data_IF_792543082391
#
_entry.id   IF_792543082391
#
_cell.length_a   1.000
_cell.length_b   1.000
_cell.length_c   1.000
_cell.angle_alpha   90.00
_cell.angle_beta   90.00
_cell.angle_gamma   90.00
#
_symmetry.space_group_name_H-M   'P 1'
#
loop_
_entity.id
_entity.type
_entity.pdbx_description
1 polymer ?
#
# COMPACT_ATOMS: atom_id res chain seq x y z
N UNK A 1 -62.51 -10.77 -30.47
CA UNK A 1 -61.81 -10.04 -31.52
C UNK A 1 -61.55 -8.87 -30.29
N UNK A 2 -60.15 -8.87 -30.12
CA UNK A 2 -59.31 -7.63 -29.62
C UNK A 2 -59.36 -6.32 -30.57
N UNK A 3 -60.75 -5.38 -29.76
CA UNK A 3 -60.34 -3.65 -30.40
C UNK A 3 -59.18 -3.18 -30.78
N UNK A 4 -59.01 -2.91 -32.09
CA UNK A 4 -58.01 -2.36 -33.07
C UNK A 4 -57.03 -0.99 -31.88
N UNK A 5 -57.83 -0.22 -30.98
CA UNK A 5 -57.23 0.70 -29.63
C UNK A 5 -56.55 0.49 -28.99
N UNK A 6 -56.85 -1.24 -29.12
CA UNK A 6 -55.70 -2.34 -27.79
C UNK A 6 -54.26 -2.87 -28.49
N UNK A 7 -54.88 -2.84 -29.59
CA UNK A 7 -53.93 -3.62 -30.81
C UNK A 7 -52.95 -2.63 -30.51
N UNK A 8 -53.38 -1.32 -30.71
CA UNK A 8 -52.04 0.02 -30.80
C UNK A 8 -51.57 0.59 -29.41
N UNK A 9 -52.48 0.29 -28.44
CA UNK A 9 -51.89 0.69 -27.05
C UNK A 9 -50.54 -0.60 -27.34
N UNK A 10 -51.00 -1.68 -27.44
CA UNK A 10 -49.89 -2.37 -27.29
C UNK A 10 -48.64 -2.76 -28.34
N UNK A 11 -48.82 -2.33 -29.13
CA UNK A 11 -47.62 -1.58 -30.42
C UNK A 11 -46.70 -0.72 -29.74
N UNK A 12 -47.61 0.33 -29.33
CA UNK A 12 -47.19 1.86 -29.05
C UNK A 12 -46.17 1.32 -27.40
N UNK A 13 -46.33 0.77 -26.43
CA UNK A 13 -46.05 -0.21 -25.30
C UNK A 13 -44.59 -1.00 -25.70
N UNK A 14 -44.88 -2.11 -26.91
CA UNK A 14 -43.95 -2.42 -27.64
C UNK A 14 -42.61 -1.80 -28.21
N UNK A 15 -42.95 -0.80 -28.59
CA UNK A 15 -42.36 -0.18 -29.46
C UNK A 15 -40.96 0.75 -28.14
N UNK A 16 -41.92 1.31 -27.43
CA UNK A 16 -41.38 1.84 -26.03
C UNK A 16 -40.74 1.01 -25.19
N UNK A 17 -40.92 -0.21 -25.39
CA UNK A 17 -40.14 -1.44 -24.73
C UNK A 17 -39.18 -1.83 -25.13
N UNK A 18 -39.01 -1.81 -26.17
CA UNK A 18 -37.90 -2.13 -27.01
C UNK A 18 -36.61 -1.28 -26.96
N UNK A 19 -37.45 0.11 -27.68
CA UNK A 19 -36.71 1.72 -27.48
C UNK A 19 -35.78 1.53 -25.81
N UNK A 20 -36.24 1.27 -24.68
CA UNK A 20 -35.88 1.15 -23.62
C UNK A 20 -35.32 0.55 -23.52
N UNK A 21 -35.21 -0.98 -24.05
CA UNK A 21 -34.21 -2.40 -23.89
C UNK A 21 -33.32 -1.96 -24.91
N UNK A 22 -32.95 -1.03 -26.28
CA UNK A 22 -31.70 -0.78 -26.55
C UNK A 22 -31.37 0.20 -26.44
N UNK A 23 -31.49 1.13 -25.35
CA UNK A 23 -30.94 2.24 -24.62
C UNK A 23 -30.55 1.68 -22.87
N UNK A 24 -31.11 0.51 -22.80
CA UNK A 24 -30.10 0.08 -21.32
C UNK A 24 -28.90 -1.65 -22.33
N UNK A 25 -29.20 -1.63 -23.18
CA UNK A 25 -28.09 -2.39 -24.06
C UNK A 25 -26.76 -1.50 -24.18
N UNK A 26 -27.49 0.18 -24.87
CA UNK A 26 -26.10 0.91 -24.70
C UNK A 26 -25.50 1.08 -23.48
N UNK A 27 -26.31 1.37 -23.00
CA UNK A 27 -25.86 1.71 -21.06
C UNK A 27 -24.64 0.58 -20.52
N UNK A 28 -25.26 -0.69 -20.34
CA UNK A 28 -24.80 -1.68 -20.26
C UNK A 28 -23.03 -1.97 -20.63
N UNK A 29 -23.41 -1.95 -22.27
CA UNK A 29 -21.73 -2.25 -23.09
C UNK A 29 -21.03 -0.82 -22.54
N UNK A 30 -21.42 0.31 -22.52
CA UNK A 30 -20.95 1.58 -22.09
C UNK A 30 -20.44 1.23 -20.61
N UNK A 31 -20.97 0.83 -20.14
CA UNK A 31 -20.26 0.51 -18.63
C UNK A 31 -19.61 -0.59 -18.43
N UNK A 32 -19.49 -1.78 -19.39
CA UNK A 32 -18.40 -3.31 -19.12
C UNK A 32 -17.44 -1.99 -19.97
N UNK A 33 -17.50 -1.41 -21.03
CA UNK A 33 -16.07 -0.89 -21.55
C UNK A 33 -15.30 0.61 -20.93
N UNK A 34 -15.98 1.04 -19.95
CA UNK A 34 -15.36 1.83 -19.20
C UNK A 34 -14.86 0.84 -18.52
N UNK A 35 -13.42 0.92 -18.72
CA UNK A 35 -12.06 0.31 -17.77
C UNK A 35 -12.67 0.75 -15.93
N UNK A 36 -12.72 -0.20 -15.32
CA UNK A 36 -12.96 0.46 -14.00
C UNK A 36 -11.29 1.45 -13.94
N UNK A 37 -11.66 2.45 -14.03
CA UNK A 37 -10.76 3.56 -13.82
C UNK A 37 -10.88 3.65 -12.33
N UNK A 38 -9.87 2.33 -12.27
CA UNK A 38 -9.17 2.31 -10.23
C UNK A 38 -9.25 3.52 -10.22
N UNK A 39 -10.17 4.41 -9.66
CA UNK A 39 -10.28 5.73 -9.24
C UNK A 39 -9.28 5.18 -7.76
N UNK A 40 -8.42 4.86 -8.14
CA UNK A 40 -7.31 5.76 -7.08
C UNK A 40 -7.27 6.61 -6.73
N UNK A 41 -8.41 6.94 -5.76
CA UNK A 41 -8.97 7.97 -4.77
C UNK A 41 -7.76 9.16 -4.23
N UNK A 42 -6.95 9.99 -5.03
CA UNK A 42 -5.80 10.46 -4.06
C UNK A 42 -5.99 10.78 -3.13
N UNK A 43 -7.08 11.21 -2.76
CA UNK A 43 -7.97 11.94 -1.08
C UNK A 43 -7.71 10.57 -0.64
N UNK A 44 -6.72 10.65 0.51
CA UNK A 44 -6.61 9.74 1.80
C UNK A 44 -5.74 8.21 0.85
N UNK A 45 -4.58 8.47 -0.26
CA UNK A 45 -3.77 7.85 -0.63
C UNK A 45 -3.19 7.26 0.57
N UNK A 46 -3.33 5.29 -0.52
CA UNK A 46 -2.46 4.09 0.68
C UNK A 46 -1.33 4.98 0.66
N UNK A 47 -0.76 5.49 1.53
CA UNK A 47 1.00 6.31 1.98
C UNK A 47 1.47 4.54 2.36
N UNK A 48 2.03 4.21 1.48
CA UNK A 48 2.90 3.12 1.71
C UNK A 48 3.62 3.06 2.98
N UNK A 49 3.41 2.20 4.01
CA UNK A 49 3.81 1.66 5.11
C UNK A 49 4.54 0.23 5.39
N UNK A 50 5.58 0.38 5.19
CA UNK A 50 6.18 -1.32 5.80
C UNK A 50 6.57 -0.93 7.20
N UNK A 51 6.40 -1.92 7.97
CA UNK A 51 7.00 -2.59 9.17
C UNK A 51 8.33 -3.48 9.40
N UNK A 52 9.40 -3.26 9.66
CA UNK A 52 10.18 -4.44 9.78
C UNK A 52 10.18 -4.92 11.00
N UNK A 53 9.77 -6.14 10.94
CA UNK A 53 10.27 -6.71 13.07
C UNK A 53 12.04 -7.21 12.90
N UNK A 54 12.41 -7.06 13.83
CA UNK A 54 13.55 -7.34 14.21
C UNK A 54 13.74 -8.35 15.35
N UNK A 55 14.37 -9.42 15.63
CA UNK A 55 15.06 -10.14 16.86
C UNK A 55 15.62 -9.04 17.30
N UNK A 56 15.74 -9.71 19.43
CA UNK A 56 16.18 -8.68 20.05
C UNK A 56 18.26 -8.87 19.76
N UNK A 57 18.48 -7.14 20.05
CA UNK A 57 19.83 -7.05 19.87
C UNK A 57 19.96 -7.56 18.32
N UNK A 58 19.43 -8.00 17.08
CA UNK A 58 19.44 -8.26 16.06
C UNK A 58 19.00 -7.10 15.12
N UNK A 59 19.98 -7.14 14.11
CA UNK A 59 19.74 -6.03 12.84
C UNK A 59 19.29 -6.48 11.42
N UNK A 60 19.34 -8.29 11.51
CA UNK A 60 19.75 -8.57 9.99
C UNK A 60 18.05 -9.20 9.98
N UNK A 61 17.79 -9.05 8.51
CA UNK A 61 16.15 -9.51 8.02
C UNK A 61 15.85 -10.62 7.70
N UNK A 62 14.75 -10.93 8.55
CA UNK A 62 14.26 -12.55 8.01
C UNK A 62 13.82 -12.43 7.00
N UNK A 63 13.87 -13.89 6.58
CA UNK A 63 13.11 -14.29 4.77
C UNK A 63 11.63 -14.08 5.11
N UNK A 64 11.11 -14.02 5.58
CA UNK A 64 9.74 -13.68 6.01
C UNK A 64 9.55 -12.15 5.61
N UNK A 65 10.68 -10.97 6.34
CA UNK A 65 10.41 -9.87 5.84
C UNK A 65 10.63 -9.46 4.49
N UNK A 66 12.10 -10.25 4.16
CA UNK A 66 12.45 -10.04 2.63
C UNK A 66 11.09 -10.44 1.61
N UNK A 67 10.54 -10.91 1.66
CA UNK A 67 8.91 -10.71 1.07
C UNK A 67 8.45 -9.02 0.75
N UNK A 68 8.11 -8.81 2.21
CA UNK A 68 7.59 -7.76 2.32
C UNK A 68 8.34 -6.55 1.94
N UNK A 69 9.58 -6.34 1.88
CA UNK A 69 10.22 -5.42 1.72
C UNK A 69 10.80 -5.23 0.00
N UNK A 70 10.89 -6.71 -0.27
CA UNK A 70 10.85 -6.59 -1.82
C UNK A 70 9.13 -5.91 -2.53
N UNK A 71 7.92 -6.26 -1.83
CA UNK A 71 7.14 -5.92 -2.60
C UNK A 71 7.09 -3.69 -2.27
N UNK A 72 7.41 -3.51 -0.85
CA UNK A 72 7.69 -2.32 -0.83
C UNK A 72 8.28 -1.43 -2.04
N UNK A 73 9.65 -2.26 -1.87
CA UNK A 73 10.87 -1.51 -2.86
C UNK A 73 10.16 -1.70 -4.56
N UNK A 74 9.66 -2.62 -5.06
CA UNK A 74 8.35 -2.66 -6.37
C UNK A 74 7.76 -1.52 -6.20
N UNK A 75 6.88 -0.95 -5.55
CA UNK A 75 6.00 0.45 -4.73
C UNK A 75 6.78 1.52 -4.99
N UNK A 76 7.98 1.49 -4.42
CA UNK A 76 9.13 2.97 -4.53
C UNK A 76 9.31 3.01 -5.81
N UNK A 77 9.86 2.16 -6.49
CA UNK A 77 10.63 2.40 -7.82
C UNK A 77 9.29 2.72 -9.02
N UNK A 78 8.26 2.35 -8.63
CA UNK A 78 7.11 2.89 -9.31
C UNK A 78 6.71 4.14 -9.41
N UNK A 79 7.19 4.86 -8.22
CA UNK A 79 6.70 6.14 -7.96
C UNK A 79 8.19 6.81 -8.09
N UNK A 80 8.93 7.19 -8.82
CA UNK A 80 10.12 7.57 -9.08
C UNK A 80 10.71 9.33 -8.76
N UNK A 81 9.31 9.56 -8.72
CA UNK A 81 9.54 11.06 -7.82
C UNK A 81 9.27 11.21 -6.43
N UNK A 82 8.40 10.30 -5.32
CA UNK A 82 8.42 10.23 -4.02
C UNK A 82 9.95 9.66 -3.47
N UNK A 83 10.13 10.35 -2.34
CA UNK A 83 11.10 9.80 -1.11
C UNK A 83 10.52 9.43 -0.49
N UNK A 84 11.14 8.03 0.35
CA UNK A 84 10.49 7.39 1.45
C UNK A 84 11.89 7.30 2.67
N UNK A 85 10.85 7.07 3.55
CA UNK A 85 12.24 7.61 4.94
C UNK A 85 12.31 6.38 5.38
N UNK A 86 13.61 5.51 5.74
CA UNK A 86 13.51 4.53 6.59
C UNK A 86 13.90 4.84 8.18
N UNK A 87 13.13 4.84 8.73
CA UNK A 87 13.58 4.91 10.78
C UNK A 87 13.28 3.54 11.21
N UNK A 88 14.60 3.90 11.69
CA UNK A 88 14.96 2.48 12.91
C UNK A 88 14.69 2.80 14.17
N UNK A 89 14.16 1.75 14.98
CA UNK A 89 13.74 1.70 16.56
C UNK A 89 14.66 0.99 17.16
N UNK A 90 14.82 0.99 18.34
CA UNK A 90 15.13 -0.12 19.56
C UNK A 90 14.07 -0.27 20.37
N UNK A 91 14.09 -1.23 21.12
CA UNK A 91 13.46 -1.82 22.47
C UNK A 91 14.14 -0.26 23.63
N UNK A 92 13.62 0.00 23.99
CA UNK A 92 14.31 1.07 25.31
C UNK A 92 14.79 -0.32 26.61
N UNK A 93 13.26 -0.82 27.22
CA UNK A 93 14.02 -1.89 27.99
C UNK A 93 15.15 -2.95 27.70
N UNK A 94 15.80 -2.51 26.47
CA UNK A 94 17.32 -3.69 26.40
C UNK A 94 18.37 -3.10 25.94
N UNK A 95 19.43 -2.87 26.70
CA UNK A 95 20.79 -2.52 26.34
C UNK A 95 20.32 -0.63 26.80
N UNK A 96 21.98 -0.50 26.80
CA UNK A 96 22.06 1.08 26.86
C UNK A 96 21.55 2.13 25.77
N UNK A 97 20.99 3.59 26.06
CA UNK A 97 21.06 4.59 25.46
C UNK A 97 21.75 4.57 24.01
N UNK A 98 23.26 4.61 24.14
CA UNK A 98 23.94 4.89 22.83
C UNK A 98 24.15 3.13 21.99
N UNK A 99 23.73 2.07 22.62
CA UNK A 99 23.54 0.60 21.98
C UNK A 99 22.44 0.65 21.49
N UNK A 100 21.38 1.43 21.75
CA UNK A 100 19.99 1.55 21.02
C UNK A 100 19.88 2.10 19.77
N UNK A 101 20.68 3.26 20.08
CA UNK A 101 20.70 4.35 18.97
C UNK A 101 21.99 3.98 17.58
N UNK A 102 23.04 2.99 18.07
CA UNK A 102 23.83 2.24 16.99
C UNK A 102 22.67 1.24 16.70
N UNK A 103 22.16 0.45 17.20
CA UNK A 103 21.34 -0.43 16.72
C UNK A 103 20.19 -0.04 15.89
N UNK A 104 19.91 0.73 16.07
CA UNK A 104 18.24 1.29 15.20
C UNK A 104 18.88 1.76 14.18
N UNK A 105 20.20 2.68 14.20
CA UNK A 105 20.17 2.71 13.07
C UNK A 105 21.32 2.17 11.84
N UNK A 106 21.20 0.81 12.43
CA UNK A 106 21.89 -0.80 11.36
C UNK A 106 20.82 -1.33 11.19
N UNK A 107 19.72 -1.23 11.85
CA UNK A 107 18.19 -1.66 11.35
C UNK A 107 17.79 -1.15 9.96
N UNK A 108 17.36 0.52 10.38
CA UNK A 108 17.49 1.62 9.34
C UNK A 108 18.27 1.01 7.92
N UNK A 109 19.54 0.67 7.98
CA UNK A 109 20.87 0.79 6.93
C UNK A 109 20.48 -0.70 6.23
N UNK A 110 20.03 -1.67 7.02
CA UNK A 110 20.01 -2.71 6.90
C UNK A 110 18.86 -3.11 5.85
N UNK A 111 17.51 -1.99 6.28
CA UNK A 111 16.69 -2.26 5.31
C UNK A 111 16.95 -1.36 3.84
N UNK A 112 17.46 -0.68 4.09
CA UNK A 112 17.57 0.84 2.96
C UNK A 112 18.93 -0.26 2.19
N UNK A 113 19.59 -1.38 2.35
CA UNK A 113 20.72 -1.46 1.92
C UNK A 113 20.01 -2.50 1.18
N UNK A 114 19.14 -3.36 1.82
CA UNK A 114 18.60 -4.40 0.56
C UNK A 114 17.62 -3.97 -0.14
N UNK A 115 16.98 -2.82 -0.02
CA UNK A 115 16.19 -1.95 -0.95
C UNK A 115 17.21 -1.66 -2.54
N UNK A 116 18.31 -1.06 -2.28
CA UNK A 116 19.08 -0.45 -2.99
C UNK A 116 19.69 -1.70 -3.42
N UNK A 117 20.61 -2.56 -2.64
CA UNK A 117 21.49 -3.83 -3.09
C UNK A 117 21.04 -4.70 -3.63
N UNK A 118 19.76 -5.55 -3.28
CA UNK A 118 19.07 -6.33 -4.00
C UNK A 118 18.00 -6.17 -4.86
N UNK A 119 17.12 -4.99 -4.49
CA UNK A 119 16.14 -4.80 -5.48
C UNK A 119 15.87 -3.57 -6.29
N UNK A 120 17.26 -2.60 -6.14
CA UNK A 120 17.32 -2.00 -7.15
C UNK A 120 16.75 -0.37 -7.24
N UNK A 121 16.28 -0.53 -5.97
CA UNK A 121 15.62 0.87 -5.63
C UNK A 121 17.14 1.79 -5.57
N UNK A 122 16.68 2.95 -6.19
CA UNK A 122 17.99 4.35 -5.99
C UNK A 122 17.76 4.91 -4.95
N UNK A 123 19.09 5.06 -4.52
CA UNK A 123 19.28 5.82 -3.00
C UNK A 123 18.93 7.11 -2.76
N UNK A 124 18.58 7.91 -3.84
CA UNK A 124 17.88 9.01 -3.51
C UNK A 124 16.60 8.88 -3.73
N UNK A 125 16.30 8.01 -3.37
CA UNK A 125 14.54 7.95 -3.02
C UNK A 125 14.51 7.36 -1.42
N UNK A 126 15.27 7.01 -0.77
CA UNK A 126 15.65 6.44 0.58
C UNK A 126 16.20 7.32 1.34
N UNK A 127 15.84 8.25 2.56
CA UNK A 127 16.28 8.72 3.62
C UNK A 127 16.12 7.33 4.88
N UNK A 128 17.45 7.99 5.53
CA UNK A 128 17.78 6.76 6.34
C UNK A 128 17.49 7.79 7.84
N UNK A 129 16.91 7.14 8.84
CA UNK A 129 16.72 8.09 10.21
C UNK A 129 16.70 6.74 11.21
N UNK A 130 16.67 7.25 12.21
CA UNK A 130 16.59 6.17 13.79
C UNK A 130 16.54 7.28 14.93
N UNK A 131 15.49 6.42 15.65
CA UNK A 131 15.27 7.07 16.90
C UNK A 131 15.73 6.47 18.59
N UNK A 132 16.67 5.54 18.00
CA UNK A 132 17.48 4.37 19.62
C UNK A 132 16.28 4.16 20.42
N UNK A 133 16.29 4.20 21.43
CA UNK A 133 15.71 2.96 22.27
C UNK A 133 14.59 4.07 22.60
N UNK A 134 12.84 3.60 22.41
CA UNK A 134 11.45 3.45 22.38
C UNK A 134 10.74 3.20 23.03
N UNK A 135 9.98 3.63 23.53
CA UNK A 135 8.81 2.86 25.10
C UNK A 135 8.01 2.28 24.06
N UNK A 136 7.39 1.48 24.66
CA UNK A 136 6.47 0.59 23.63
C UNK A 136 5.44 1.16 22.75
N UNK A 137 5.92 1.24 21.69
CA UNK A 137 4.85 1.93 20.86
C UNK A 137 3.64 1.57 19.97
N UNK A 138 3.84 0.08 20.61
CA UNK A 138 2.13 -0.56 20.21
C UNK A 138 2.05 -1.40 20.85
N UNK A 139 0.79 -1.27 21.54
CA UNK A 139 0.22 -2.36 22.70
C UNK A 139 0.84 -2.69 24.15
N UNK A 140 1.55 -2.13 24.45
CA UNK A 140 2.78 -2.37 25.22
C UNK A 140 3.11 -3.26 24.96
N UNK A 141 3.72 -3.60 23.61
CA UNK A 141 4.39 -4.92 23.49
C UNK A 141 6.14 -4.81 22.89
N UNK A 142 7.33 -4.63 23.74
CA UNK A 142 8.58 -4.68 23.41
C UNK A 142 9.25 -4.97 22.12
N UNK A 143 8.34 -6.08 21.39
CA UNK A 143 8.96 -6.88 20.32
C UNK A 143 8.39 -5.96 18.94
N UNK A 144 7.28 -4.49 18.98
CA UNK A 144 7.19 -4.18 18.51
C UNK A 144 7.71 -2.25 17.93
N UNK A 145 8.15 -2.52 19.17
CA UNK A 145 9.72 -1.52 19.13
C UNK A 145 10.77 -1.72 18.48
N UNK A 146 11.10 -3.18 18.18
CA UNK A 146 12.56 -3.90 17.57
C UNK A 146 12.29 -4.05 15.69
N UNK A 147 12.21 -2.50 15.32
CA UNK A 147 11.43 -2.14 13.73
C UNK A 147 11.94 -1.27 13.17
N UNK A 148 12.47 -1.81 12.15
CA UNK A 148 12.30 -0.45 11.17
C UNK A 148 10.92 -0.17 10.37
N UNK A 149 10.76 1.04 10.09
CA UNK A 149 9.64 1.76 9.24
C UNK A 149 10.32 2.31 7.87
N UNK A 150 9.57 2.16 6.92
CA UNK A 150 9.56 2.60 5.60
C UNK A 150 8.48 3.31 5.57
N UNK A 151 7.97 4.46 5.29
CA UNK A 151 7.23 5.36 5.02
C UNK A 151 7.47 6.67 3.91
N UNK A 152 6.50 7.55 3.19
CA UNK A 152 6.75 8.65 2.48
C UNK A 152 6.79 9.94 3.71
#
# INVERSE_FOLDING_TARGET
MVPESQLDDMRNRMNSLKSENESLKRDLVEARNKKPEVIVKKEGGFVPRLVVVFNIGKSNISKREYMNIEAMAKGIKANPEKTFTVTGYADKGTGSAEYNMKLSKKRAEAVRDLMVNEFGVPASQLKVDYKGGVGNMFYDDAKLSRVAIVEE
#
